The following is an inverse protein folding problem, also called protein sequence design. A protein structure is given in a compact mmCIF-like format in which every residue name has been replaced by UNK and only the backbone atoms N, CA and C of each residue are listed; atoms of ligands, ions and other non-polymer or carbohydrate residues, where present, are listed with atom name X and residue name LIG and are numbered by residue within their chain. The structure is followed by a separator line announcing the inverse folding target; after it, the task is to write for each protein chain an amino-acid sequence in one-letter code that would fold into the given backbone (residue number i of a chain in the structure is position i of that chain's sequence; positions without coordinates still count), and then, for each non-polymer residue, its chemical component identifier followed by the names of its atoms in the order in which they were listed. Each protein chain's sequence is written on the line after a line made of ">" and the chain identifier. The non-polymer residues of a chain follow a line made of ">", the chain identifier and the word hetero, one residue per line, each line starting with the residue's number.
data_IF_480067139434
#
_entry.id   IF_480067139434
#
_cell.length_a   1.000
_cell.length_b   1.000
_cell.length_c   1.000
_cell.angle_alpha   90.00
_cell.angle_beta   90.00
_cell.angle_gamma   90.00
#
_symmetry.space_group_name_H-M   'P 1'
#
loop_
_entity.id
_entity.type
_entity.pdbx_description
1 polymer ?
#
# COMPACT_ATOMS: atom_id res chain seq x y z
N UNK A 1 -21.95 2.76 35.85
CA UNK A 1 -21.55 3.25 33.96
C UNK A 1 -20.88 4.35 33.99
N UNK A 2 -19.92 4.54 34.60
CA UNK A 2 -19.08 6.04 34.43
C UNK A 2 -18.67 6.13 33.21
N UNK A 3 -19.09 6.75 31.72
CA UNK A 3 -18.64 6.96 30.61
C UNK A 3 -17.71 7.54 30.97
N UNK A 4 -16.15 6.50 30.12
CA UNK A 4 -14.99 7.80 29.97
C UNK A 4 -15.10 8.74 28.87
N UNK A 5 -15.13 9.74 29.03
CA UNK A 5 -15.00 10.80 27.92
C UNK A 5 -14.20 10.27 27.02
N UNK A 6 -14.57 10.24 25.47
CA UNK A 6 -14.59 9.80 24.58
C UNK A 6 -13.22 11.25 24.03
N UNK A 7 -11.81 10.53 24.53
CA UNK A 7 -10.41 11.99 24.44
C UNK A 7 -10.21 11.60 23.01
N UNK A 8 -10.30 13.25 22.37
CA UNK A 8 -10.69 13.54 21.07
C UNK A 8 -8.97 13.52 20.86
N UNK A 9 -8.22 12.90 19.66
CA UNK A 9 -7.02 12.82 19.73
C UNK A 9 -6.62 14.01 19.27
N UNK A 10 -6.99 15.34 19.19
CA UNK A 10 -6.98 16.64 18.55
C UNK A 10 -6.01 17.08 19.88
N UNK A 11 -7.02 16.95 21.24
CA UNK A 11 -6.57 17.25 22.53
C UNK A 11 -5.22 17.31 22.55
N UNK A 12 -4.40 16.32 22.20
CA UNK A 12 -3.02 16.05 22.17
C UNK A 12 -2.07 16.50 21.68
N UNK A 13 -2.77 16.39 20.25
CA UNK A 13 -1.75 16.74 18.99
C UNK A 13 -1.86 18.56 18.91
N UNK A 14 -0.57 18.95 18.28
CA UNK A 14 -0.50 20.66 18.10
C UNK A 14 -1.38 21.04 16.97
N UNK A 15 -2.35 21.96 17.61
CA UNK A 15 -2.87 22.35 16.36
C UNK A 15 -2.20 23.08 15.05
N UNK A 16 -0.51 23.48 15.17
CA UNK A 16 -0.16 23.64 13.17
C UNK A 16 0.52 22.22 12.97
N UNK A 17 -0.07 20.80 13.49
CA UNK A 17 1.05 19.95 13.44
C UNK A 17 1.06 19.65 11.39
N UNK A 18 -0.14 19.72 11.23
CA UNK A 18 -0.41 19.07 9.77
C UNK A 18 -0.38 20.40 9.02
N UNK A 19 0.39 21.64 9.37
CA UNK A 19 0.11 22.80 8.36
C UNK A 19 0.98 22.40 7.04
N UNK A 20 2.33 22.43 7.32
CA UNK A 20 3.13 21.96 6.35
C UNK A 20 2.57 21.28 5.22
N UNK A 21 1.99 19.51 5.84
CA UNK A 21 1.32 18.45 4.98
C UNK A 21 0.28 19.53 3.95
N UNK A 22 -0.39 20.53 4.36
CA UNK A 22 -1.00 20.81 3.06
C UNK A 22 0.07 21.91 2.51
N UNK A 23 1.16 22.90 2.96
CA UNK A 23 1.85 23.43 1.87
C UNK A 23 1.53 23.46 0.63
N UNK A 24 1.05 24.16 -0.03
CA UNK A 24 1.28 23.92 -1.48
C UNK A 24 2.92 24.25 -2.35
N UNK A 25 3.63 23.47 -3.18
CA UNK A 25 4.77 23.87 -3.85
C UNK A 25 5.82 23.19 -3.34
N UNK A 26 5.74 21.63 -3.45
CA UNK A 26 6.49 20.41 -3.38
C UNK A 26 7.34 19.73 -1.75
N UNK A 27 7.70 21.55 -1.32
CA UNK A 27 8.65 21.26 0.10
C UNK A 27 7.69 20.36 1.32
N UNK A 28 6.66 19.69 1.30
CA UNK A 28 5.80 19.03 1.92
C UNK A 28 7.08 17.41 1.37
N UNK A 29 7.65 17.12 0.31
CA UNK A 29 8.46 16.01 0.14
C UNK A 29 9.15 15.84 1.03
N UNK A 30 10.10 17.30 0.85
CA UNK A 30 11.47 17.57 1.59
C UNK A 30 10.84 17.26 3.20
N UNK A 31 9.58 18.18 3.58
CA UNK A 31 9.97 17.99 5.31
C UNK A 31 9.48 16.52 5.92
N UNK A 32 8.69 15.86 4.34
CA UNK A 32 8.84 14.35 5.10
C UNK A 32 9.65 13.00 4.73
N UNK A 33 10.88 13.57 3.91
CA UNK A 33 11.69 13.11 3.74
C UNK A 33 13.01 13.11 5.13
N UNK A 34 12.77 14.64 5.75
CA UNK A 34 13.77 14.38 6.77
C UNK A 34 12.92 14.14 8.18
N UNK A 35 11.88 14.49 8.20
CA UNK A 35 11.04 13.64 9.53
C UNK A 35 11.50 12.37 9.29
N UNK A 36 11.32 11.64 8.23
CA UNK A 36 11.87 9.91 8.64
C UNK A 36 13.39 9.79 8.36
N UNK A 37 14.16 10.33 8.38
CA UNK A 37 15.65 10.53 8.52
C UNK A 37 15.73 10.93 10.26
N UNK A 38 15.24 11.46 10.37
CA UNK A 38 15.50 12.10 11.86
C UNK A 38 14.50 11.11 12.68
N UNK A 39 13.78 10.09 12.17
CA UNK A 39 12.95 9.42 12.94
C UNK A 39 14.02 7.89 12.68
N UNK A 40 14.35 7.45 11.95
CA UNK A 40 15.54 6.83 11.89
C UNK A 40 16.57 6.90 12.86
N UNK A 41 17.24 7.63 12.91
CA UNK A 41 18.09 8.61 13.91
C UNK A 41 17.59 8.81 15.31
N UNK A 42 16.60 8.79 15.51
CA UNK A 42 15.55 8.69 17.20
C UNK A 42 15.49 7.10 17.30
N UNK A 43 15.34 6.58 16.29
CA UNK A 43 15.25 4.69 16.64
C UNK A 43 16.31 4.20 17.10
N UNK A 44 17.46 4.67 16.86
CA UNK A 44 18.37 3.46 17.12
C UNK A 44 19.54 4.23 18.39
N UNK A 45 19.17 5.54 18.67
CA UNK A 45 20.27 6.58 19.10
C UNK A 45 19.51 6.73 20.67
N UNK A 46 20.59 6.15 21.60
CA UNK A 46 20.27 6.34 23.22
C UNK A 46 20.86 7.69 23.74
N UNK A 47 21.68 8.12 23.14
CA UNK A 47 21.80 9.33 23.74
C UNK A 47 21.13 10.68 23.38
N UNK A 48 20.51 10.82 22.70
CA UNK A 48 19.88 12.24 21.86
C UNK A 48 20.06 12.27 20.91
N UNK A 49 19.55 13.39 20.25
CA UNK A 49 19.82 13.82 19.04
C UNK A 49 20.81 15.48 19.41
N UNK A 50 21.64 15.52 19.20
CA UNK A 50 22.14 17.12 19.04
C UNK A 50 21.64 17.90 18.02
N UNK A 51 21.14 19.13 18.36
CA UNK A 51 20.68 20.28 16.81
C UNK A 51 22.29 19.97 16.05
N UNK A 52 23.17 19.96 16.10
CA UNK A 52 24.27 19.85 14.85
C UNK A 52 24.35 18.81 14.16
N UNK A 53 24.01 17.42 14.67
CA UNK A 53 24.09 16.17 14.02
C UNK A 53 22.90 16.23 13.15
N UNK A 54 21.61 16.72 13.56
CA UNK A 54 20.01 17.03 12.79
C UNK A 54 20.60 17.63 11.82
N UNK A 55 21.25 18.99 11.94
CA UNK A 55 21.46 19.69 10.67
C UNK A 55 22.24 19.25 9.68
N UNK A 56 23.28 18.59 10.20
CA UNK A 56 24.05 17.96 9.46
C UNK A 56 23.61 16.86 8.55
N UNK A 57 22.79 15.75 9.17
CA UNK A 57 21.65 14.94 8.43
C UNK A 57 20.99 15.99 7.36
N UNK A 58 20.37 17.09 7.90
CA UNK A 58 19.44 17.76 7.18
C UNK A 58 20.05 18.30 5.46
N UNK A 59 21.50 18.71 6.23
CA UNK A 59 22.51 18.81 4.60
C UNK A 59 22.67 18.17 4.09
N UNK A 60 23.02 17.12 4.62
CA UNK A 60 23.78 16.17 3.72
C UNK A 60 22.38 15.55 2.55
N UNK A 61 20.76 15.69 3.15
CA UNK A 61 19.81 15.18 2.81
C UNK A 61 19.44 16.40 1.54
N UNK A 62 19.46 17.17 1.84
CA UNK A 62 19.47 18.57 0.57
C UNK A 62 20.39 18.62 -0.63
N UNK A 63 21.83 18.10 -0.06
CA UNK A 63 22.67 17.36 -1.04
C UNK A 63 22.97 16.13 -1.87
N UNK A 64 21.75 15.62 -1.46
CA UNK A 64 21.52 14.18 -2.77
C UNK A 64 21.06 14.23 -3.42
N UNK A 65 21.04 13.73 -3.94
CA UNK A 65 20.48 12.77 -5.68
C UNK A 65 18.91 12.82 -5.41
N UNK A 66 18.76 11.99 -4.36
CA UNK A 66 16.73 12.52 -3.93
C UNK A 66 16.26 13.60 -4.19
N UNK A 67 17.05 14.77 -3.45
CA UNK A 67 16.64 16.12 -3.16
C UNK A 67 16.33 16.83 -4.59
N UNK A 68 17.58 16.15 -5.73
CA UNK A 68 17.62 17.31 -6.56
C UNK A 68 16.86 16.50 -7.59
N UNK A 69 16.25 15.24 -7.42
CA UNK A 69 15.07 14.50 -8.20
C UNK A 69 13.68 15.36 -7.47
N UNK A 70 13.46 15.73 -6.50
CA UNK A 70 12.42 16.18 -6.22
C UNK A 70 12.30 17.82 -6.70
N UNK A 71 13.15 18.45 -6.67
CA UNK A 71 13.05 19.71 -6.71
C UNK A 71 12.88 19.65 -8.82
N UNK A 72 13.71 19.00 -9.26
CA UNK A 72 13.17 18.69 -11.03
C UNK A 72 11.76 18.04 -11.37
N UNK A 73 11.35 17.70 -9.99
CA UNK A 73 9.66 17.09 -10.37
C UNK A 73 8.93 18.13 -9.88
N UNK A 74 8.98 19.01 -9.50
CA UNK A 74 8.27 20.26 -8.78
C UNK A 74 8.49 21.78 -9.54
N UNK A 75 9.75 21.68 -10.67
CA UNK A 75 9.85 23.16 -11.47
C UNK A 75 8.73 22.56 -12.89
N UNK A 76 8.11 21.15 -13.14
CA UNK A 76 6.63 21.20 -13.45
C UNK A 76 5.45 21.21 -13.10
N UNK A 77 5.52 22.06 -12.07
CA UNK A 77 4.45 21.93 -11.16
C UNK A 77 3.78 23.08 -10.52
N UNK A 78 4.82 23.99 -10.37
CA UNK A 78 4.37 25.59 -9.97
C UNK A 78 4.19 26.87 -11.04
N UNK A 79 2.82 26.95 -11.01
CA UNK A 79 2.74 28.58 -11.66
C UNK A 79 1.49 28.82 -10.16
N UNK A 80 1.60 28.99 -9.14
CA UNK A 80 0.80 30.57 -8.61
C UNK A 80 1.04 30.63 -7.19
N UNK A 81 1.43 31.67 -7.22
CA UNK A 81 2.15 32.47 -5.72
C UNK A 81 0.97 32.59 -4.91
N UNK A 82 1.86 32.36 -3.30
CA UNK A 82 1.17 32.95 -2.21
C UNK A 82 2.14 32.85 -1.20
N UNK A 83 2.92 33.79 -1.39
CA UNK A 83 4.34 33.06 0.13
C UNK A 83 4.42 34.52 0.59
N UNK A 84 3.59 34.48 2.31
CA UNK A 84 4.49 35.57 3.09
C UNK A 84 5.76 36.02 3.14
N UNK A 85 6.52 37.17 3.18
CA UNK A 85 7.76 37.63 2.73
C UNK A 85 8.75 37.09 3.48
N UNK A 86 8.26 36.55 5.03
CA UNK A 86 9.39 36.12 6.20
C UNK A 86 8.85 34.71 5.84
N UNK A 87 8.38 33.86 4.58
CA UNK A 87 8.73 32.40 4.44
C UNK A 87 9.16 32.06 2.97
N UNK A 88 9.80 33.32 2.47
CA UNK A 88 11.10 32.54 1.51
C UNK A 88 11.99 31.50 1.69
N UNK A 89 11.91 30.78 0.76
CA UNK A 89 13.21 30.18 1.20
C UNK A 89 14.71 30.73 0.81
N UNK A 90 15.73 30.34 2.05
CA UNK A 90 16.80 30.71 2.13
C UNK A 90 17.17 30.83 0.94
N UNK A 91 18.36 31.09 0.04
CA UNK A 91 19.44 31.10 -0.68
C UNK A 91 20.00 29.38 -1.12
N UNK A 92 19.44 29.25 -2.05
CA UNK A 92 19.92 27.31 -2.66
C UNK A 92 21.38 27.53 -2.62
N UNK A 93 22.44 28.48 -2.15
CA UNK A 93 24.00 28.35 -1.90
C UNK A 93 24.35 27.87 -1.04
N UNK A 94 23.29 27.79 0.41
CA UNK A 94 23.73 27.92 2.09
C UNK A 94 23.17 26.78 2.32
N UNK A 95 23.56 25.94 1.93
CA UNK A 95 22.79 24.34 2.72
C UNK A 95 22.56 24.38 4.12
N UNK A 96 23.43 24.95 5.13
CA UNK A 96 23.50 24.82 6.69
C UNK A 96 21.86 25.75 7.33
N UNK A 97 22.08 26.82 6.38
CA UNK A 97 20.58 27.91 6.72
C UNK A 97 19.59 27.61 6.18
N UNK A 98 19.54 26.77 4.84
CA UNK A 98 18.30 26.04 5.20
C UNK A 98 17.88 24.94 5.68
N UNK A 99 18.54 23.71 6.17
CA UNK A 99 18.70 22.82 7.30
C UNK A 99 18.47 23.77 8.19
N UNK A 100 18.85 24.74 9.17
CA UNK A 100 18.45 24.96 9.59
C UNK A 100 17.06 25.55 9.73
N UNK A 101 16.75 26.57 8.81
CA UNK A 101 15.21 27.15 8.49
C UNK A 101 14.27 25.43 8.57
N UNK A 102 14.61 24.89 7.92
CA UNK A 102 13.48 23.48 7.87
C UNK A 102 13.74 23.19 9.65
N UNK A 103 14.84 23.24 10.28
CA UNK A 103 14.85 22.39 11.65
C UNK A 103 13.66 23.50 12.48
N UNK A 104 13.82 24.71 12.10
CA UNK A 104 13.28 25.63 13.29
C UNK A 104 11.59 25.74 12.89
N UNK A 105 10.93 25.59 11.37
CA UNK A 105 9.51 24.73 10.68
C UNK A 105 9.14 23.88 11.68
N UNK A 106 10.01 22.68 11.37
CA UNK A 106 9.63 21.55 11.83
C UNK A 106 9.24 21.63 13.70
N UNK A 107 10.10 22.58 14.41
CA UNK A 107 10.01 22.85 15.80
C UNK A 107 8.45 23.82 16.04
N UNK A 108 8.22 24.65 15.24
CA UNK A 108 7.36 25.60 14.99
C UNK A 108 6.08 24.96 14.85
N UNK A 109 5.88 24.26 13.98
CA UNK A 109 5.05 22.61 13.63
C UNK A 109 4.76 21.91 14.78
N UNK A 110 5.35 21.90 15.72
CA UNK A 110 5.49 21.05 16.72
C UNK A 110 6.03 19.25 16.47
N UNK A 111 6.38 19.09 15.71
CA UNK A 111 7.09 17.94 15.00
C UNK A 111 8.34 17.45 16.26
N UNK A 112 9.00 18.61 16.66
CA UNK A 112 10.04 17.92 17.18
C UNK A 112 10.25 19.25 18.49
N UNK A 113 10.81 19.22 19.24
CA UNK A 113 10.86 19.31 20.66
C UNK A 113 12.67 20.13 20.91
N UNK A 114 12.44 21.27 21.28
CA UNK A 114 13.76 21.51 21.95
C UNK A 114 14.57 21.39 23.12
N UNK A 115 14.93 20.55 24.11
CA UNK A 115 15.68 20.55 25.10
C UNK A 115 17.21 21.39 25.26
N UNK A 116 17.63 21.98 26.39
CA UNK A 116 18.40 22.80 26.60
C UNK A 116 19.07 22.11 27.54
N UNK A 117 20.01 21.33 28.01
CA UNK A 117 20.79 21.19 29.02
C UNK A 117 21.60 22.47 29.58
N UNK A 118 21.90 22.31 31.13
CA UNK A 118 22.75 22.74 31.83
C UNK A 118 24.07 23.29 31.20
N UNK A 119 24.76 22.65 30.12
CA UNK A 119 25.81 22.27 29.75
C UNK A 119 25.67 23.33 28.28
N UNK A 120 24.30 24.11 28.17
CA UNK A 120 23.93 24.73 26.75
C UNK A 120 23.98 24.08 25.38
N UNK A 121 24.22 22.61 25.40
CA UNK A 121 23.76 22.09 24.36
C UNK A 121 22.22 21.51 24.49
N UNK A 122 21.85 21.75 22.72
CA UNK A 122 20.62 21.83 22.50
C UNK A 122 20.53 20.21 21.94
N UNK A 123 19.71 19.75 22.36
CA UNK A 123 19.40 18.07 22.03
C UNK A 123 17.20 18.36 21.93
N UNK A 124 17.34 17.62 20.54
CA UNK A 124 16.49 17.81 19.51
C UNK A 124 15.73 16.04 20.28
N UNK A 125 13.93 16.44 20.14
CA UNK A 125 13.25 15.76 21.19
C UNK A 125 12.50 15.39 20.08
N UNK A 126 11.77 13.73 19.43
CA UNK A 126 10.88 13.35 18.83
C UNK A 126 9.79 12.78 19.90
N UNK A 127 8.57 13.59 20.29
CA UNK A 127 7.39 13.00 21.12
C UNK A 127 7.02 12.31 20.54
N UNK A 128 6.35 11.38 21.43
CA UNK A 128 5.43 9.86 21.04
C UNK A 128 4.26 9.92 19.98
N UNK A 129 3.98 11.25 19.94
CA UNK A 129 2.65 11.17 19.04
C UNK A 129 3.43 11.42 17.80
N UNK A 130 4.60 12.21 17.42
CA UNK A 130 5.32 12.00 16.14
C UNK A 130 6.44 10.67 16.03
N UNK A 131 6.74 9.97 16.92
CA UNK A 131 6.95 8.80 16.47
C UNK A 131 6.23 7.98 15.86
N UNK A 132 4.87 8.01 16.17
CA UNK A 132 3.34 7.13 15.75
C UNK A 132 3.21 7.19 14.76
N UNK A 133 3.51 8.71 14.45
CA UNK A 133 2.62 9.09 13.04
C UNK A 133 3.95 9.05 12.21
N UNK A 134 4.79 9.05 11.99
CA UNK A 134 6.14 9.03 11.38
C UNK A 134 6.47 7.05 11.04
N UNK A 135 5.86 6.57 11.90
CA UNK A 135 6.28 5.10 11.39
C UNK A 135 4.91 4.71 10.87
N UNK A 136 3.68 5.44 10.85
CA UNK A 136 2.45 5.00 9.98
C UNK A 136 2.90 5.83 8.13
N UNK A 137 3.92 6.94 8.43
CA UNK A 137 4.02 7.19 6.83
C UNK A 137 5.32 6.21 6.35
N UNK A 138 5.76 5.69 7.43
CA UNK A 138 7.18 5.10 6.78
C UNK A 138 6.78 2.98 6.47
N UNK A 139 5.58 2.83 7.21
CA UNK A 139 4.74 1.91 6.96
C UNK A 139 4.22 2.15 5.30
N UNK A 140 3.92 3.32 5.13
CA UNK A 140 2.96 3.59 3.78
C UNK A 140 4.00 3.52 2.76
N UNK A 141 5.12 4.35 2.89
CA UNK A 141 6.37 4.58 2.28
C UNK A 141 6.78 3.12 1.31
N UNK A 142 6.87 2.07 2.95
CA UNK A 142 7.65 0.72 2.40
C UNK A 142 6.60 -0.08 1.52
N UNK A 143 5.48 0.22 1.40
CA UNK A 143 4.21 -0.81 0.80
C UNK A 143 3.92 -2.42 1.14
N UNK A 144 4.70 -2.53 2.83
CA UNK A 144 5.22 -3.86 2.85
C UNK A 144 4.10 -4.68 2.71
N UNK A 145 4.28 -5.89 1.84
CA UNK A 145 2.91 -6.58 2.06
C UNK A 145 3.01 -7.46 3.41
N UNK A 146 1.98 -7.47 3.83
CA UNK A 146 1.12 -8.01 4.74
C UNK A 146 1.32 -9.30 5.24
N UNK A 147 1.72 -9.81 6.65
CA UNK A 147 1.95 -11.47 6.67
C UNK A 147 0.88 -12.15 7.57
N UNK A 148 -0.17 -12.37 6.56
CA UNK A 148 -1.44 -12.83 7.56
C UNK A 148 -1.29 -13.94 7.81
N UNK A 149 -0.25 -15.32 6.75
CA UNK A 149 -0.27 -16.01 7.10
C UNK A 149 0.59 -16.60 8.51
N UNK A 150 1.73 -15.37 8.87
CA UNK A 150 2.42 -15.71 9.98
C UNK A 150 1.98 -15.32 10.82
N UNK A 151 1.05 -14.09 11.09
CA UNK A 151 -0.26 -13.90 12.16
C UNK A 151 -1.14 -15.18 12.70
N UNK A 152 -1.60 -15.78 11.33
CA UNK A 152 -2.52 -17.23 11.86
C UNK A 152 -1.66 -18.13 12.62
N UNK A 153 -0.47 -18.36 11.80
CA UNK A 153 0.26 -19.14 12.61
C UNK A 153 0.43 -19.23 14.04
N UNK A 154 0.80 -17.80 13.84
CA UNK A 154 0.98 -17.53 15.55
C UNK A 154 0.09 -17.73 16.43
N UNK A 155 -0.88 -17.48 15.75
CA UNK A 155 -2.47 -17.23 16.96
C UNK A 155 -2.72 -19.65 17.06
N UNK A 156 -2.73 -19.54 16.10
CA UNK A 156 -2.73 -21.46 16.29
C UNK A 156 -1.58 -21.78 17.10
N UNK A 157 -0.20 -21.57 16.92
CA UNK A 157 0.42 -21.85 17.73
C UNK A 157 0.26 -21.68 19.27
N UNK A 158 -0.59 -20.37 19.83
CA UNK A 158 -0.71 -19.38 21.00
C UNK A 158 -1.93 -20.63 21.81
N UNK A 159 -2.72 -20.81 20.83
CA UNK A 159 -4.09 -21.90 21.49
C UNK A 159 -3.89 -22.99 21.78
N UNK A 160 -3.03 -23.36 20.73
CA UNK A 160 -2.40 -24.86 20.33
C UNK A 160 -1.09 -25.72 21.28
N UNK A 161 -0.59 -25.13 21.80
CA UNK A 161 0.42 -24.80 22.67
C UNK A 161 0.46 -25.78 24.00
N UNK A 162 1.23 -26.55 24.56
CA UNK A 162 1.02 -27.67 25.54
C UNK A 162 2.21 -27.48 27.12
N UNK A 163 2.77 -26.37 26.96
CA UNK A 163 3.67 -26.31 27.85
C UNK A 163 3.52 -26.00 29.35
N UNK A 164 4.54 -26.38 30.12
CA UNK A 164 4.56 -26.40 31.91
C UNK A 164 3.94 -24.98 32.15
N UNK A 165 5.07 -23.78 31.47
CA UNK A 165 5.52 -21.97 31.87
C UNK A 165 3.79 -21.71 31.06
N UNK A 166 2.54 -22.33 29.98
CA UNK A 166 1.71 -21.70 29.38
C UNK A 166 1.07 -21.17 30.63
N UNK A 167 0.50 -19.54 30.08
CA UNK A 167 -0.19 -18.80 30.64
C UNK A 167 -1.50 -18.47 29.62
N UNK A 168 -2.83 -19.32 29.89
CA UNK A 168 -4.30 -18.81 29.06
C UNK A 168 -4.08 -17.84 29.09
N UNK A 169 -4.33 -16.71 29.64
CA UNK A 169 -4.70 -15.46 29.60
C UNK A 169 -3.86 -14.57 28.76
N UNK A 170 -2.04 -15.07 28.85
CA UNK A 170 -1.70 -14.35 27.60
C UNK A 170 -1.74 -15.13 26.47
N UNK A 171 -1.69 -16.01 26.31
CA UNK A 171 -2.03 -16.62 25.14
C UNK A 171 -3.17 -16.38 24.49
N UNK A 172 -4.21 -16.46 25.07
CA UNK A 172 -5.57 -15.57 24.86
C UNK A 172 -5.56 -14.20 23.96
N UNK A 173 -5.22 -13.59 24.76
CA UNK A 173 -5.12 -12.11 24.69
C UNK A 173 -4.60 -11.72 23.64
N UNK A 174 -2.50 -12.68 22.97
CA UNK A 174 -2.34 -12.44 21.98
C UNK A 174 -2.89 -13.41 20.58
N UNK A 175 -3.39 -14.07 20.91
CA UNK A 175 -4.60 -14.95 19.82
C UNK A 175 -5.54 -13.75 19.22
N UNK A 176 -6.15 -13.50 20.04
CA UNK A 176 -7.03 -12.40 20.23
C UNK A 176 -6.55 -11.35 18.95
N UNK A 177 -5.56 -10.12 18.91
CA UNK A 177 -4.96 -9.45 18.31
C UNK A 177 -4.41 -10.51 17.35
N UNK A 178 -3.72 -10.88 17.24
CA UNK A 178 -3.22 -11.76 15.95
C UNK A 178 -4.29 -12.00 15.00
N UNK A 179 -5.43 -12.51 15.46
CA UNK A 179 -6.78 -12.81 14.30
C UNK A 179 -7.60 -11.73 14.34
N UNK A 180 -7.60 -10.58 15.32
CA UNK A 180 -7.91 -9.46 14.94
C UNK A 180 -7.32 -8.30 13.49
N UNK A 181 -6.08 -8.64 13.76
CA UNK A 181 -4.85 -7.75 12.67
C UNK A 181 -4.93 -9.01 11.21
N UNK A 182 -5.42 -10.28 11.35
CA UNK A 182 -5.61 -11.27 10.35
C UNK A 182 -6.83 -10.09 9.37
N UNK A 183 -7.89 -10.84 10.42
CA UNK A 183 -9.42 -9.98 9.53
C UNK A 183 -9.32 -8.54 9.30
N UNK A 184 -9.11 -7.54 9.52
CA UNK A 184 -8.52 -6.61 9.26
C UNK A 184 -7.74 -6.25 8.19
N UNK A 185 -6.49 -7.43 8.06
CA UNK A 185 -5.80 -7.28 6.93
C UNK A 185 -6.73 -7.53 5.58
N UNK A 186 -7.33 -8.61 5.72
CA UNK A 186 -8.08 -9.50 4.68
C UNK A 186 -9.15 -8.29 4.14
N UNK A 187 -10.19 -7.60 5.45
CA UNK A 187 -10.59 -6.59 4.83
C UNK A 187 -10.23 -5.45 4.35
N UNK A 188 -9.18 -4.76 4.71
CA UNK A 188 -8.62 -3.81 4.07
C UNK A 188 -7.92 -4.42 2.24
N UNK A 189 -7.52 -5.46 2.25
CA UNK A 189 -7.30 -5.77 0.95
C UNK A 189 -8.53 -6.15 0.06
N UNK A 190 -9.70 -6.62 0.76
CA UNK A 190 -10.91 -6.53 0.10
C UNK A 190 -11.37 -5.61 -0.65
N UNK A 191 -11.52 -4.13 0.47
CA UNK A 191 -11.56 -3.18 0.12
C UNK A 191 -10.89 -2.40 -0.89
N UNK A 192 -9.30 -2.86 -0.94
CA UNK A 192 -8.50 -2.38 -2.07
C UNK A 192 -8.53 -2.50 -3.37
N UNK A 193 -9.02 -3.91 -3.54
CA UNK A 193 -9.17 -4.62 -4.67
C UNK A 193 -10.67 -3.83 -4.97
N UNK A 194 -11.10 -3.42 -4.39
CA UNK A 194 -12.90 -2.89 -4.74
C UNK A 194 -12.07 -1.35 -5.43
N UNK A 195 -11.49 -0.56 -4.84
CA UNK A 195 -11.18 0.84 -5.27
C UNK A 195 -10.29 0.54 -6.54
N UNK A 196 -9.51 -0.71 -6.52
CA UNK A 196 -8.78 -0.82 -8.32
C UNK A 196 -9.52 -1.57 -8.98
N UNK A 197 -10.99 -1.92 -8.85
CA UNK A 197 -11.68 -2.27 -9.85
C UNK A 197 -13.01 -0.97 -10.37
N UNK A 198 -12.93 0.06 -9.59
CA UNK A 198 -13.56 1.20 -10.06
C UNK A 198 -12.38 2.12 -10.28
N UNK A 199 -11.20 2.24 -10.06
CA UNK A 199 -10.53 2.80 -10.90
C UNK A 199 -10.12 2.52 -12.62
N UNK A 200 -9.99 1.54 -12.53
CA UNK A 200 -10.00 0.53 -14.06
C UNK A 200 -11.24 0.84 -14.80
N UNK A 201 -12.70 1.06 -14.56
CA UNK A 201 -13.63 1.06 -14.80
C UNK A 201 -13.98 2.87 -15.94
N UNK A 202 -13.06 3.77 -15.39
CA UNK A 202 -12.82 4.72 -15.64
C UNK A 202 -12.30 4.76 -16.93
N UNK A 203 -12.76 5.60 -18.10
CA UNK A 203 -12.60 5.90 -19.31
C UNK A 203 -10.85 6.28 -18.72
N UNK A 204 -9.95 5.93 -19.10
CA UNK A 204 -8.48 6.47 -18.84
C UNK A 204 -7.64 5.53 -19.98
N UNK A 205 -6.63 6.25 -20.43
CA UNK A 205 -5.68 5.75 -21.37
C UNK A 205 -5.17 4.54 -21.52
N UNK A 206 -4.79 3.76 -22.33
CA UNK A 206 -4.52 2.23 -22.17
C UNK A 206 -2.88 1.93 -21.73
N UNK A 207 -2.26 3.39 -21.99
CA UNK A 207 -0.75 3.57 -20.87
C UNK A 207 -1.04 3.53 -19.54
N UNK A 208 -2.39 4.27 -19.02
CA UNK A 208 -2.26 4.33 -17.45
C UNK A 208 -3.02 2.84 -17.12
N UNK A 209 -4.09 2.07 -18.16
CA UNK A 209 -4.67 1.16 -17.62
C UNK A 209 -3.41 0.12 -17.21
N UNK A 210 -2.49 0.38 -18.01
CA UNK A 210 -1.18 -0.86 -18.35
C UNK A 210 -0.80 -0.99 -16.60
N UNK A 211 0.17 0.42 -16.02
CA UNK A 211 0.73 1.37 -15.23
C UNK A 211 -0.07 0.63 -14.28
N UNK A 212 -1.36 0.65 -14.07
CA UNK A 212 -2.35 0.51 -12.72
C UNK A 212 -2.18 -0.89 -12.89
N UNK A 213 -2.15 -2.09 -13.67
CA UNK A 213 -2.35 -3.59 -13.86
C UNK A 213 -0.77 -3.83 -13.27
N UNK A 214 0.27 -3.29 -13.77
CA UNK A 214 1.66 -3.52 -13.47
C UNK A 214 2.45 -3.18 -12.21
N UNK A 215 1.88 -1.95 -12.58
CA UNK A 215 2.91 -1.24 -11.31
C UNK A 215 2.42 -1.47 -9.88
N UNK A 216 0.72 -0.80 -10.47
CA UNK A 216 0.19 -0.69 -8.90
C UNK A 216 -0.53 -1.86 -8.40
N UNK A 217 -0.99 -2.44 -9.29
CA UNK A 217 -2.07 -3.77 -8.64
C UNK A 217 -1.18 -4.92 -8.51
N UNK A 218 -0.24 -5.42 -9.00
CA UNK A 218 0.56 -6.77 -9.48
C UNK A 218 1.81 -6.43 -8.49
N UNK A 219 2.14 -5.32 -7.71
CA UNK A 219 3.09 -5.44 -7.08
C UNK A 219 2.72 -5.12 -5.78
N UNK A 220 1.68 -4.57 -5.12
CA UNK A 220 1.01 -4.45 -4.03
C UNK A 220 0.21 -5.66 -3.80
N UNK A 221 -0.87 -5.76 -4.60
CA UNK A 221 -2.12 -6.98 -4.10
C UNK A 221 -1.77 -8.21 -4.96
N UNK A 222 -0.75 -8.66 -5.60
CA UNK A 222 -0.45 -9.51 -6.22
C UNK A 222 0.33 -10.73 -5.21
N UNK A 223 1.55 -10.50 -4.26
CA UNK A 223 1.72 -11.27 -3.72
C UNK A 223 0.82 -11.25 -2.43
N UNK A 224 0.26 -10.44 -1.65
CA UNK A 224 -0.75 -10.30 -0.71
C UNK A 224 -1.43 -11.63 -1.01
N UNK A 225 -2.42 -11.44 -2.37
CA UNK A 225 -3.16 -12.93 -2.82
C UNK A 225 -2.61 -14.08 -3.15
N UNK A 226 -1.67 -14.04 -3.38
CA UNK A 226 -0.69 -15.15 -3.83
C UNK A 226 -0.82 -16.26 -2.61
N UNK A 227 -0.13 -15.54 -1.72
CA UNK A 227 0.42 -15.86 -0.44
C UNK A 227 -0.71 -16.64 0.19
N UNK A 228 -2.03 -16.12 -0.10
CA UNK A 228 -3.36 -16.46 0.76
C UNK A 228 -4.03 -17.96 0.29
N UNK A 229 -3.82 -17.97 -1.22
CA UNK A 229 -4.36 -18.75 -2.11
C UNK A 229 -3.30 -19.82 -1.92
N UNK A 230 -1.50 -19.93 -1.72
CA UNK A 230 -1.27 -20.96 -1.09
C UNK A 230 -1.30 -21.46 -0.11
N UNK A 231 -1.78 -21.12 0.55
CA UNK A 231 -1.66 -21.24 2.15
C UNK A 231 -2.65 -22.59 2.74
N UNK A 232 -2.59 -23.73 2.25
CA UNK A 232 -3.08 -24.82 2.62
C UNK A 232 -3.40 -25.02 4.35
N UNK A 233 -2.81 -23.81 4.81
CA UNK A 233 -3.37 -24.35 6.50
C UNK A 233 -4.21 -23.49 6.90
N UNK A 234 -4.79 -22.61 5.97
CA UNK A 234 -5.29 -21.53 7.27
C UNK A 234 -6.99 -22.28 7.62
N UNK A 235 -7.44 -23.48 6.49
CA UNK A 235 -8.47 -24.14 6.96
C UNK A 235 -8.24 -25.59 7.83
N UNK A 236 -7.06 -26.01 8.24
CA UNK A 236 -6.35 -26.64 9.21
C UNK A 236 -6.48 -25.94 10.92
N UNK A 237 -5.24 -24.67 10.21
CA UNK A 237 -5.36 -23.86 11.79
C UNK A 237 -6.98 -23.27 12.14
N UNK A 238 -7.63 -22.88 11.31
CA UNK A 238 -9.22 -22.68 11.83
C UNK A 238 -9.58 -23.99 12.56
N UNK A 239 -9.73 -24.84 12.08
CA UNK A 239 -10.08 -26.22 13.01
C UNK A 239 -9.47 -26.35 13.93
N UNK A 240 -8.42 -26.24 14.47
CA UNK A 240 -7.98 -26.90 15.26
C UNK A 240 -7.65 -25.44 16.65
N UNK A 241 -7.93 -24.50 16.38
CA UNK A 241 -8.19 -23.48 16.82
C UNK A 241 -9.86 -23.48 17.73
N UNK A 242 -10.67 -23.19 16.76
CA UNK A 242 -12.13 -22.91 17.31
C UNK A 242 -12.34 -24.58 17.61
N UNK A 243 -11.97 -25.67 17.64
CA UNK A 243 -12.23 -27.02 18.62
C UNK A 243 -11.46 -26.05 19.85
N UNK A 244 -10.43 -26.03 19.82
CA UNK A 244 -9.75 -25.69 20.91
C UNK A 244 -10.71 -24.59 22.25
N UNK A 245 -10.68 -23.49 21.44
CA UNK A 245 -11.65 -22.76 22.15
C UNK A 245 -12.93 -23.17 22.89
N UNK A 246 -13.68 -23.61 21.97
CA UNK A 246 -14.51 -24.14 22.20
C UNK A 246 -15.00 -25.23 23.17
N UNK A 247 -13.60 -26.25 23.64
CA UNK A 247 -12.97 -26.62 24.91
C UNK A 247 -12.93 -25.95 26.10
N UNK A 248 -12.64 -25.13 25.49
CA UNK A 248 -11.91 -23.80 26.71
C UNK A 248 -13.53 -23.26 27.27
N UNK A 249 -14.17 -22.61 26.37
CA UNK A 249 -15.62 -22.08 26.79
C UNK A 249 -16.04 -23.02 27.34
N UNK A 250 -15.98 -24.54 27.55
CA UNK A 250 -16.94 -25.56 28.15
C UNK A 250 -16.42 -25.89 29.52
N UNK A 251 -14.86 -25.69 29.67
CA UNK A 251 -14.60 -25.78 31.20
C UNK A 251 -14.60 -24.81 31.83
N UNK A 252 -15.40 -24.98 33.28
CA UNK A 252 -15.58 -23.85 34.36
C UNK A 252 -14.49 -23.90 34.57
N UNK A 253 -13.39 -24.59 34.95
CA UNK A 253 -12.06 -24.69 35.48
C UNK A 253 -11.12 -24.22 35.16
N UNK A 254 -10.94 -24.02 33.82
CA UNK A 254 -10.07 -23.18 32.99
C UNK A 254 -10.59 -21.80 33.07
N UNK A 255 -11.73 -21.29 32.55
CA UNK A 255 -12.51 -20.15 32.44
C UNK A 255 -11.66 -19.27 33.85
N UNK A 256 -12.61 -20.09 35.28
CA UNK A 256 -12.35 -19.30 36.48
C UNK A 256 -10.94 -19.02 37.04
N UNK A 257 -9.81 -20.04 36.65
CA UNK A 257 -8.25 -19.97 36.76
C UNK A 257 -7.42 -18.70 35.31
N UNK A 258 -8.28 -18.96 34.44
CA UNK A 258 -8.07 -17.79 33.74
C UNK A 258 -8.61 -16.15 33.91
N UNK A 259 -9.52 -16.55 34.11
CA UNK A 259 -10.06 -15.18 35.11
C UNK A 259 -9.53 -14.90 35.88
N UNK A 260 -8.62 -15.57 37.04
CA UNK A 260 -8.15 -14.79 38.29
C UNK A 260 -7.31 -14.31 37.81
N UNK A 261 -5.59 -15.22 36.69
CA UNK A 261 -4.65 -14.59 36.08
C UNK A 261 -4.60 -13.43 35.34
N UNK A 262 -5.83 -13.38 34.79
CA UNK A 262 -6.27 -12.00 33.51
C UNK A 262 -6.49 -11.04 34.76
N UNK A 263 -7.35 -10.93 36.35
CA UNK A 263 -7.27 -10.26 36.81
C UNK A 263 -6.51 -8.97 37.98
N UNK A 264 -5.47 -10.42 37.69
CA UNK A 264 -4.16 -10.17 38.54
C UNK A 264 -3.36 -9.01 37.50
N UNK A 265 -3.18 -9.33 36.00
CA UNK A 265 -2.36 -8.61 35.03
C UNK A 265 -3.46 -7.34 35.09
N UNK A 266 -4.77 -7.24 35.04
CA UNK A 266 -5.06 -6.09 34.36
C UNK A 266 -5.57 -5.36 35.58
N UNK A 267 -5.32 -5.33 36.50
CA UNK A 267 -6.07 -4.65 37.90
C UNK A 267 -7.60 -4.65 37.78
N UNK A 268 -8.46 -5.83 37.37
CA UNK A 268 -9.62 -5.53 37.09
C UNK A 268 -10.71 -7.00 37.93
N UNK A 269 -11.92 -6.54 38.20
CA UNK A 269 -12.55 -7.75 39.11
C UNK A 269 -12.61 -9.32 38.19
N UNK A 270 -12.50 -10.23 38.64
CA UNK A 270 -12.59 -11.73 38.31
C UNK A 270 -13.77 -11.76 37.54
N UNK A 271 -15.04 -10.83 38.05
CA UNK A 271 -16.16 -11.56 36.81
C UNK A 271 -15.96 -10.44 35.72
N UNK A 272 -15.47 -9.22 35.46
CA UNK A 272 -14.70 -8.79 34.28
C UNK A 272 -13.85 -9.10 33.36
N UNK A 273 -12.67 -9.98 34.24
CA UNK A 273 -11.71 -10.66 33.93
C UNK A 273 -12.83 -11.77 32.71
N UNK A 274 -13.55 -12.50 33.28
CA UNK A 274 -14.22 -14.02 32.64
C UNK A 274 -14.88 -13.65 31.56
N UNK A 275 -15.83 -12.03 31.67
CA UNK A 275 -16.58 -11.62 30.59
C UNK A 275 -15.76 -11.26 29.36
N UNK A 276 -14.66 -10.60 29.71
CA UNK A 276 -13.63 -10.30 28.19
C UNK A 276 -12.89 -11.81 27.99
N UNK A 277 -12.48 -12.69 28.63
CA UNK A 277 -12.35 -14.05 28.10
C UNK A 277 -13.63 -14.55 27.26
N UNK A 278 -14.03 -14.59 27.93
CA UNK A 278 -15.65 -14.82 26.96
C UNK A 278 -16.03 -13.93 25.43
N UNK A 279 -15.73 -12.58 25.60
CA UNK A 279 -15.49 -12.00 24.73
C UNK A 279 -14.86 -12.69 23.34
N UNK A 280 -13.16 -12.59 23.98
CA UNK A 280 -12.11 -13.27 23.08
C UNK A 280 -12.43 -14.53 22.44
N UNK A 281 -12.81 -15.51 23.13
CA UNK A 281 -13.45 -16.31 22.80
C UNK A 281 -14.27 -16.51 21.60
N UNK A 282 -15.25 -16.28 21.83
CA UNK A 282 -16.23 -15.40 20.85
C UNK A 282 -16.08 -14.95 19.79
N UNK A 283 -15.43 -13.73 19.84
CA UNK A 283 -14.88 -12.96 18.75
C UNK A 283 -14.02 -13.77 17.98
N UNK A 284 -12.94 -14.84 18.18
CA UNK A 284 -12.25 -15.52 17.51
C UNK A 284 -13.05 -16.49 16.78
N UNK A 285 -13.71 -17.36 17.41
CA UNK A 285 -14.80 -18.44 16.73
C UNK A 285 -15.45 -17.59 15.58
N UNK A 286 -15.86 -16.56 15.91
CA UNK A 286 -17.31 -16.20 15.05
C UNK A 286 -15.79 -15.71 13.45
N UNK A 287 -14.79 -14.74 14.02
CA UNK A 287 -14.21 -14.48 13.01
C UNK A 287 -13.26 -15.28 12.14
N UNK A 288 -12.77 -16.93 12.76
CA UNK A 288 -12.84 -17.73 12.22
C UNK A 288 -13.89 -18.45 11.18
N UNK A 289 -14.48 -18.42 11.88
CA UNK A 289 -16.00 -19.16 11.13
C UNK A 289 -16.14 -18.07 9.73
N UNK A 290 -15.93 -16.94 9.67
CA UNK A 290 -16.40 -16.09 8.80
C UNK A 290 -14.88 -15.75 7.63
N UNK A 291 -14.30 -16.33 8.17
CA UNK A 291 -12.89 -16.43 7.14
C UNK A 291 -13.23 -16.87 5.84
N UNK A 292 -13.87 -18.35 5.61
CA UNK A 292 -13.76 -18.99 4.23
C UNK A 292 -14.63 -17.95 3.31
N UNK A 293 -15.57 -17.18 4.07
CA UNK A 293 -16.78 -16.37 2.90
C UNK A 293 -16.29 -15.06 2.78
N UNK A 294 -14.65 -14.39 3.80
CA UNK A 294 -14.47 -13.16 3.10
C UNK A 294 -13.19 -13.71 2.37
N UNK A 295 -12.54 -14.74 2.29
CA UNK A 295 -11.91 -15.28 1.38
C UNK A 295 -12.46 -15.48 -0.32
N UNK A 296 -13.52 -15.93 -0.10
CA UNK A 296 -14.31 -15.92 -1.46
C UNK A 296 -14.82 -14.85 -1.80
N UNK A 297 -15.18 -13.85 -1.14
CA UNK A 297 -15.73 -12.87 -2.02
C UNK A 297 -14.21 -12.04 -1.91
N UNK A 298 -12.75 -12.14 -1.28
CA UNK A 298 -11.61 -11.65 -2.41
C UNK A 298 -11.53 -12.47 -3.07
N UNK A 299 -11.43 -13.30 -3.61
CA UNK A 299 -11.02 -14.72 -4.70
C UNK A 299 -12.02 -13.94 -5.58
N UNK A 300 -13.65 -13.95 -5.75
CA UNK A 300 -14.66 -12.64 -6.45
C UNK A 300 -13.99 -11.87 -7.00
N UNK A 301 -13.84 -11.15 -6.50
CA UNK A 301 -13.48 -9.43 -6.67
C UNK A 301 -11.78 -9.40 -7.42
N UNK A 302 -10.88 -10.72 -7.01
CA UNK A 302 -9.70 -10.28 -7.58
C UNK A 302 -9.90 -10.84 -9.15
N UNK A 303 -10.92 -11.61 -9.55
CA UNK A 303 -11.85 -12.42 -10.64
C UNK A 303 -12.03 -11.46 -11.25
N UNK A 304 -12.76 -10.47 -10.72
CA UNK A 304 -13.78 -9.78 -11.42
C UNK A 304 -12.39 -8.23 -12.02
N UNK A 305 -11.89 -8.06 -11.15
CA UNK A 305 -10.81 -6.86 -11.22
C UNK A 305 -10.09 -7.49 -12.86
N UNK A 306 -9.85 -8.20 -12.71
CA UNK A 306 -8.90 -9.41 -13.50
C UNK A 306 -9.45 -8.80 -15.09
N UNK A 307 -10.93 -9.96 -15.00
CA UNK A 307 -12.10 -10.07 -15.93
C UNK A 307 -12.01 -8.20 -16.56
N UNK A 308 -12.15 -7.32 -15.40
CA UNK A 308 -12.86 -5.93 -16.21
C UNK A 308 -11.75 -5.01 -16.83
N UNK A 309 -10.16 -5.32 -16.17
CA UNK A 309 -9.34 -4.44 -16.38
C UNK A 309 -8.58 -5.21 -17.93
N UNK A 310 -8.52 -6.33 -18.13
CA UNK A 310 -8.32 -7.13 -19.38
C UNK A 310 -9.39 -6.76 -20.93
N UNK A 311 -10.65 -6.55 -19.97
CA UNK A 311 -12.13 -6.26 -21.37
C UNK A 311 -11.79 -4.65 -21.39
N UNK A 312 -11.50 -3.85 -20.28
CA UNK A 312 -10.94 -1.90 -20.99
C UNK A 312 -9.86 -2.07 -21.49
N UNK A 313 -8.78 -2.59 -21.21
CA UNK A 313 -7.45 -2.62 -22.00
C UNK A 313 -7.61 -2.95 -23.82
N UNK A 314 -9.13 -4.56 -23.85
CA UNK A 314 -9.32 -4.65 -25.23
C UNK A 314 -10.07 -4.15 -25.56
N UNK A 315 -11.26 -2.83 -25.20
CA UNK A 315 -12.48 -2.81 -25.83
C UNK A 315 -11.24 -1.10 -26.25
N UNK A 316 -10.17 -0.81 -25.51
CA UNK A 316 -9.36 0.72 -25.73
C UNK A 316 -8.55 0.59 -26.82
N UNK A 317 -8.25 -1.25 -26.76
CA UNK A 317 -7.25 -0.78 -28.04
C UNK A 317 -7.61 -1.62 -29.35
N UNK A 318 -9.24 -1.97 -29.19
CA UNK A 318 -9.75 -2.29 -30.47
C UNK A 318 -10.06 -0.78 -31.07
N UNK A 319 -10.72 0.21 -29.98
CA UNK A 319 -11.42 1.33 -29.92
C UNK A 319 -10.48 2.57 -30.92
N UNK A 320 -9.43 2.90 -30.11
CA UNK A 320 -8.10 3.65 -30.54
C UNK A 320 -7.86 3.39 -32.07
N UNK A 321 -7.49 2.29 -31.97
CA UNK A 321 -7.04 1.68 -33.64
C UNK A 321 -8.62 1.03 -33.94
N UNK A 322 -9.38 2.17 -34.66
CA UNK A 322 -10.84 2.27 -35.57
C UNK A 322 -10.42 0.98 -36.52
N UNK A 323 -11.31 0.19 -36.19
CA UNK A 323 -11.37 -1.14 -36.80
C UNK A 323 -10.19 -1.44 -37.91
N UNK A 324 -9.42 -2.67 -37.51
CA UNK A 324 -8.78 -2.95 -38.85
C UNK A 324 -8.94 -2.86 -39.78
N UNK A 325 -10.51 -3.25 -40.15
CA UNK A 325 -10.89 -2.69 -41.53
C UNK A 325 -10.59 -1.44 -42.01
N UNK A 326 -11.14 -0.60 -40.72
CA UNK A 326 -11.17 1.09 -40.93
C UNK A 326 -9.60 1.47 -41.91
N UNK A 327 -8.46 1.06 -40.91
CA UNK A 327 -6.83 1.13 -41.04
C UNK A 327 -7.12 0.93 -42.33
N UNK A 328 -7.53 -0.99 -42.65
CA UNK A 328 -6.94 -1.34 -43.92
C UNK A 328 -7.86 -0.65 -44.95
N UNK A 329 -9.09 -0.05 -44.66
CA UNK A 329 -9.35 0.80 -46.01
C UNK A 329 -9.10 2.29 -46.14
N UNK A 330 -8.67 2.88 -45.40
CA UNK A 330 -8.16 4.03 -45.19
C UNK A 330 -6.67 4.27 -45.97
N UNK A 331 -5.84 2.79 -46.14
CA UNK A 331 -4.54 2.45 -46.78
C UNK A 331 -5.10 2.42 -48.13
N UNK A 332 -5.76 1.56 -48.04
CA UNK A 332 -6.70 1.08 -49.33
C UNK A 332 -6.85 2.52 -49.83
N UNK A 333 -7.53 3.31 -49.48
CA UNK A 333 -8.06 4.62 -49.95
C UNK A 333 -6.73 5.53 -50.74
N UNK A 334 -5.80 5.96 -49.44
CA UNK A 334 -4.27 6.11 -50.01
C UNK A 334 -3.76 5.94 -50.71
N UNK A 335 -3.77 4.45 -50.78
CA UNK A 335 -2.58 3.68 -52.39
C UNK A 335 -3.51 3.66 -53.22
N UNK A 336 -5.01 4.06 -53.59
CA UNK A 336 -5.51 4.24 -54.95
C UNK A 336 -5.29 5.83 -55.24
N UNK A 337 -5.38 6.81 -53.95
CA UNK A 337 -5.23 8.42 -54.53
C UNK A 337 -3.78 7.93 -55.08
N UNK A 338 -2.67 7.66 -54.67
CA UNK A 338 -1.45 7.82 -55.11
C UNK A 338 -1.26 7.28 -56.31
N UNK A 339 -1.89 6.29 -56.80
CA UNK A 339 -2.07 5.36 -58.04
C UNK A 339 -2.73 6.38 -59.03
N UNK A 340 -3.61 7.52 -58.24
CA UNK A 340 -4.21 8.09 -59.56
C UNK A 340 -3.32 9.20 -59.67
N UNK A 341 -2.23 9.47 -59.68
CA UNK A 341 -1.66 10.65 -59.36
C UNK A 341 -0.54 10.43 -60.48
N UNK A 342 -0.32 9.00 -61.22
CA UNK A 342 0.71 8.73 -60.99
C UNK A 342 1.99 8.60 -61.19
N UNK A 343 2.47 8.82 -59.75
CA UNK A 343 3.79 9.43 -59.18
C UNK A 343 4.20 7.56 -58.84
N UNK A 344 4.47 6.87 -60.07
CA UNK A 344 5.70 5.84 -60.03
C UNK A 344 6.92 5.95 -59.00
N UNK A 345 7.27 6.70 -58.26
CA UNK A 345 8.68 6.84 -57.42
C UNK A 345 8.09 6.36 -55.65
N UNK A 346 8.12 4.66 -55.77
CA UNK A 346 8.76 4.54 -54.48
C UNK A 346 9.68 4.98 -53.86
N UNK A 347 10.14 5.77 -52.85
CA UNK A 347 11.12 6.12 -52.44
C UNK A 347 12.54 5.11 -52.66
N UNK A 348 13.47 5.43 -52.86
CA UNK A 348 14.71 4.61 -53.44
C UNK A 348 15.34 3.86 -51.73
N UNK A 349 14.84 4.30 -50.51
CA UNK A 349 15.01 3.55 -49.62
C UNK A 349 14.00 2.37 -49.60
N UNK A 350 13.21 2.43 -49.79
CA UNK A 350 12.37 1.16 -49.52
C UNK A 350 12.58 0.03 -49.56
N UNK A 351 12.83 -0.70 -48.44
CA UNK A 351 13.34 -2.07 -48.94
C UNK A 351 12.39 -3.01 -49.74
N UNK A 352 13.62 -3.48 -50.67
CA UNK A 352 12.50 -4.65 -51.76
C UNK A 352 11.68 -5.69 -51.18
N UNK A 353 10.08 -5.11 -51.39
CA UNK A 353 9.05 -6.44 -51.13
C UNK A 353 9.81 -7.15 -51.64
N UNK A 354 10.15 -8.15 -51.49
CA UNK A 354 10.27 -9.39 -52.55
C UNK A 354 8.86 -9.74 -52.22
N UNK A 355 8.06 -9.59 -53.22
CA UNK A 355 6.43 -9.71 -54.07
C UNK A 355 6.75 -11.35 -54.16
N UNK A 356 6.88 -12.45 -53.01
CA UNK A 356 6.88 -13.56 -53.33
C UNK A 356 5.77 -13.40 -53.93
N UNK A 357 5.04 -13.84 -55.40
CA UNK A 357 4.33 -13.95 -56.35
C UNK A 357 3.38 -14.68 -55.91
N UNK A 358 2.35 -14.47 -54.56
CA UNK A 358 1.25 -15.30 -54.15
C UNK A 358 0.54 -15.40 -55.35
N UNK A 359 0.92 -16.71 -56.23
CA UNK A 359 -0.36 -17.09 -56.90
C UNK A 359 -1.41 -17.38 -56.25
N UNK A 360 -2.51 -16.23 -56.70
CA UNK A 360 -3.92 -16.56 -56.32
C UNK A 360 -4.18 -18.10 -57.97
N UNK A 361 -4.42 -18.68 -57.59
CA UNK A 361 -4.81 -20.10 -58.44
C UNK A 361 -5.67 -19.24 -59.73
N UNK A 362 -5.37 -19.17 -60.63
CA UNK A 362 -6.08 -18.56 -61.75
C UNK A 362 -6.55 -19.82 -62.42
N UNK A 363 -7.50 -19.43 -63.51
CA UNK A 363 -7.95 -20.96 -64.73
C UNK A 363 -7.01 -21.86 -65.41
N UNK A 364 -6.06 -21.27 -65.08
CA UNK A 364 -4.55 -22.02 -65.70
C UNK A 364 -3.87 -22.66 -64.49
N UNK A 365 -4.09 -22.75 -63.26
CA UNK A 365 -3.48 -23.43 -62.05
C UNK A 365 -3.64 -24.39 -62.14
N UNK A 366 -2.28 -25.44 -62.35
CA UNK A 366 -2.56 -27.23 -61.39
C UNK A 366 -2.52 -27.31 -60.11
N UNK A 367 -2.97 -26.14 -59.94
CA UNK A 367 -3.55 -25.91 -57.87
C UNK A 367 -4.55 -26.43 -58.05
N UNK A 368 -5.07 -27.92 -57.59
CA UNK A 368 -6.77 -28.57 -57.40
C UNK A 368 -6.72 -28.47 -55.89
N UNK A 369 -7.51 -27.57 -55.15
CA UNK A 369 -8.31 -27.31 -53.91
C UNK A 369 -8.87 -28.52 -53.32
N UNK A 370 -8.35 -28.87 -51.75
CA UNK A 370 -8.65 -29.83 -51.19
C UNK A 370 -9.80 -30.18 -50.89
N UNK A 371 -10.62 -31.09 -51.85
CA UNK A 371 -11.95 -31.23 -51.70
C UNK A 371 -12.17 -31.60 -50.04
N UNK A 372 -13.14 -30.46 -49.12
CA UNK A 372 -14.04 -30.89 -47.85
C UNK A 372 -14.69 -32.65 -48.14
N UNK A 373 -14.31 -32.79 -47.42
CA UNK A 373 -15.63 -34.60 -47.27
C UNK A 373 -16.28 -33.99 -46.45
N UNK A 374 -17.25 -34.34 -46.99
CA UNK A 374 -18.62 -33.92 -46.32
C UNK A 374 -19.14 -34.72 -44.49
N UNK A 375 -19.67 -34.36 -44.04
CA UNK A 375 -19.43 -35.07 -42.64
C UNK A 375 -19.38 -36.09 -42.41
#
# INVERSE_FOLDING_TARGET
>A
MSQTPVANPFDILPAKLFNFLGSKGGLQRHYVAILLRIHDMAEFNRFGLTRELVIDEISAYLGSEEAQSLDNAELDAAADDSTDPNDALPDPTNRQEQASWFLRRLVESGWLEREQQADYTEFIILPDYAFTLLEALRTIQQQKPREYTGQLYTAHQLITHQGDDFSPALALTQAYENVRQVVRGLSELNQNIRRYTERVTRDRPVSELLRLQFDDYAQILGPAYHTLKTSDHVSRYRRDIINRLQQWQTDAGWLARTADELATQTRRTPAQAADEINHYIRFIIDQMENLDPLLAEIDHRHSQYLRTSLRQIRYQLVSADGSYQDRLVSLARQLAALQNRRDSRLPAEMPAFHSMPVRHPDANSYYTPPRRRAP
#
